data_IF_253931726596
#
_entry.id   IF_253931726596
#
_cell.length_a   1.000
_cell.length_b   1.000
_cell.length_c   1.000
_cell.angle_alpha   90.00
_cell.angle_beta   90.00
_cell.angle_gamma   90.00
#
_symmetry.space_group_name_H-M   'P 1'
#
loop_
_entity.id
_entity.type
_entity.pdbx_description
1 polymer ?
#
# COMPACT_ATOMS: atom_id res chain seq x y z
N UNK A 1 -8.48 0.04 -7.50
CA UNK A 1 -7.45 -0.32 -6.77
C UNK A 1 -6.69 0.37 -5.98
N UNK A 2 -7.18 1.12 -5.12
CA UNK A 2 -6.74 2.35 -3.95
C UNK A 2 -7.09 1.57 -2.79
N UNK A 3 -8.66 1.32 -3.04
CA UNK A 3 -8.94 0.65 -2.13
C UNK A 3 -8.85 -0.99 -1.88
N UNK A 4 -8.33 -1.29 -2.49
CA UNK A 4 -7.96 -2.64 -2.43
C UNK A 4 -6.59 -3.36 -1.86
N UNK A 5 -5.56 -1.74 -2.21
CA UNK A 5 -4.22 -1.72 -1.59
C UNK A 5 -4.59 -1.67 -0.54
N UNK A 6 -5.27 -0.51 0.17
CA UNK A 6 -5.22 0.37 1.28
C UNK A 6 -6.09 -0.93 2.35
N UNK A 7 -7.34 -1.67 2.31
CA UNK A 7 -7.55 -2.73 3.00
C UNK A 7 -6.72 -3.79 2.86
N UNK A 8 -6.23 -4.54 2.14
CA UNK A 8 -4.86 -5.30 1.95
C UNK A 8 -3.68 -5.22 2.86
N UNK A 9 -3.39 -3.85 2.92
CA UNK A 9 -2.60 -3.07 4.37
C UNK A 9 -3.33 -3.26 5.55
N UNK A 10 -4.55 -3.11 5.51
CA UNK A 10 -5.22 -2.89 6.90
C UNK A 10 -5.18 -3.90 7.70
N UNK A 11 -5.93 -5.34 6.72
CA UNK A 11 -6.29 -7.06 7.21
C UNK A 11 -4.67 -7.75 7.32
N UNK A 12 -3.72 -7.41 7.05
CA UNK A 12 -2.71 -8.04 7.36
C UNK A 12 -1.69 -7.08 8.49
N UNK A 13 -2.14 -6.23 8.98
CA UNK A 13 -1.87 -5.39 10.22
C UNK A 13 -0.63 -4.52 9.99
N UNK A 14 -0.61 -3.93 8.58
CA UNK A 14 0.87 -2.89 8.13
C UNK A 14 0.33 -1.64 8.45
N UNK A 15 -0.76 -1.70 9.17
CA UNK A 15 -1.11 0.03 9.76
C UNK A 15 -1.27 0.06 11.05
N UNK A 16 -1.01 -1.23 12.05
CA UNK A 16 -1.71 -1.43 13.45
C UNK A 16 -0.90 -0.14 14.35
N UNK A 17 0.39 0.04 13.84
CA UNK A 17 1.63 0.77 14.33
C UNK A 17 0.40 2.51 14.27
N UNK A 18 0.31 2.44 13.21
CA UNK A 18 0.33 3.88 12.84
C UNK A 18 -1.40 4.41 13.86
N UNK A 19 -0.77 6.01 14.77
CA UNK A 19 -1.86 6.27 15.19
C UNK A 19 -3.53 6.58 14.38
N UNK A 20 -4.39 6.18 15.36
CA UNK A 20 -5.68 6.33 14.56
C UNK A 20 -6.36 7.92 14.30
N UNK A 21 -5.66 8.91 14.67
CA UNK A 21 -5.85 10.36 13.96
C UNK A 21 -4.87 10.73 12.97
N UNK A 22 -3.93 9.53 12.37
CA UNK A 22 -3.08 9.40 11.48
C UNK A 22 -3.60 8.66 10.37
N UNK A 23 -4.46 7.78 10.49
CA UNK A 23 -4.74 6.88 9.31
C UNK A 23 -5.07 7.85 8.17
N UNK A 24 -5.83 8.75 8.27
CA UNK A 24 -6.24 9.19 6.84
C UNK A 24 -4.97 9.87 6.42
N UNK A 25 -3.67 10.81 7.25
CA UNK A 25 -2.92 10.90 6.44
C UNK A 25 -2.32 9.57 6.04
N UNK A 26 -1.70 8.87 6.52
CA UNK A 26 -1.21 7.38 5.76
C UNK A 26 -1.81 6.69 4.42
N UNK A 27 -3.31 6.97 4.48
CA UNK A 27 -4.00 6.35 3.24
C UNK A 27 -3.48 7.02 2.43
N UNK A 28 -3.67 8.40 2.37
CA UNK A 28 -3.68 9.77 1.44
C UNK A 28 -2.09 9.60 0.92
N UNK A 29 -1.23 9.59 2.11
CA UNK A 29 0.82 9.74 1.48
C UNK A 29 0.94 8.12 0.40
N UNK A 30 0.11 7.61 1.38
CA UNK A 30 0.39 5.95 0.93
C UNK A 30 0.14 5.57 -0.78
N UNK A 31 -1.33 5.77 -1.23
CA UNK A 31 -1.58 6.05 -2.27
C UNK A 31 -0.88 7.03 -3.20
N UNK A 32 -0.62 7.79 -2.38
CA UNK A 32 0.53 9.02 -3.91
C UNK A 32 1.77 8.19 -3.95
N UNK A 33 2.66 7.29 -2.63
CA UNK A 33 3.44 6.95 -3.00
C UNK A 33 3.26 5.53 -3.67
N UNK A 34 2.29 5.02 -3.87
CA UNK A 34 2.34 3.46 -4.85
C UNK A 34 2.27 4.34 -5.93
N UNK A 35 1.55 5.66 -6.33
CA UNK A 35 1.26 5.80 -8.01
C UNK A 35 2.29 6.17 -8.27
N UNK A 36 3.60 7.06 -7.48
CA UNK A 36 4.52 7.69 -7.93
C UNK A 36 5.74 6.63 -8.00
N UNK A 37 5.66 5.63 -7.22
CA UNK A 37 6.69 4.61 -7.02
C UNK A 37 6.62 3.48 -7.96
N UNK A 38 5.22 2.93 -7.35
CA UNK A 38 5.23 1.33 -7.99
C UNK A 38 3.82 1.83 -8.96
N UNK A 39 3.95 2.19 -9.96
CA UNK A 39 2.77 2.52 -10.76
C UNK A 39 2.27 0.95 -11.70
N UNK A 40 3.29 0.22 -11.71
CA UNK A 40 3.08 -1.50 -12.23
C UNK A 40 2.45 -2.00 -11.23
N UNK A 41 2.45 -1.69 -9.74
CA UNK A 41 1.65 -2.79 -8.94
C UNK A 41 0.27 -2.25 -9.34
N UNK A 42 0.47 -0.57 -9.07
CA UNK A 42 -1.79 0.28 -9.24
C UNK A 42 -1.83 -0.32 -10.58
N UNK A 43 -1.61 -0.50 -11.36
CA UNK A 43 -1.72 -0.60 -12.89
C UNK A 43 -1.87 -2.39 -13.36
N UNK A 44 -1.40 -3.50 -12.78
CA UNK A 44 -1.67 -4.95 -12.16
C UNK A 44 -2.91 -4.73 -11.60
N UNK A 45 -2.51 -4.75 -10.40
CA UNK A 45 -4.26 -4.74 -9.73
C UNK A 45 -5.51 -4.49 -10.04
N UNK A 46 -5.23 -2.71 -10.64
CA UNK A 46 -6.16 -2.34 -11.60
C UNK A 46 -6.69 -3.33 -12.65
N UNK A 47 -5.98 -3.67 -13.48
CA UNK A 47 -6.57 -4.55 -14.82
C UNK A 47 -6.44 -5.95 -14.21
N UNK A 48 -6.13 -6.60 -13.69
CA UNK A 48 -6.49 -8.46 -12.84
C UNK A 48 -7.41 -8.01 -11.94
N UNK A 49 -7.90 -6.85 -11.06
CA UNK A 49 -9.05 -6.95 -9.88
C UNK A 49 -8.44 -7.97 -8.76
N UNK A 50 -7.03 -8.39 -8.74
CA UNK A 50 -6.85 -9.31 -7.55
C UNK A 50 -5.20 -8.97 -7.40
N UNK A 51 -4.82 -9.64 -6.15
CA UNK A 51 -3.69 -9.36 -6.01
C UNK A 51 -2.96 -10.61 -5.91
N UNK A 52 -2.27 -11.19 -7.16
CA UNK A 52 -1.62 -12.70 -7.36
C UNK A 52 -0.60 -12.69 -6.27
N UNK A 53 0.35 -14.04 -6.60
CA UNK A 53 1.18 -13.75 -5.85
C UNK A 53 2.52 -13.40 -5.85
N UNK A 54 2.58 -13.46 -7.20
CA UNK A 54 3.71 -12.34 -7.81
C UNK A 54 3.35 -10.91 -7.61
N UNK A 55 2.35 -10.54 -7.68
CA UNK A 55 2.17 -9.25 -7.14
C UNK A 55 1.87 -8.73 -5.71
N UNK A 56 1.75 -9.62 -5.05
CA UNK A 56 1.40 -9.52 -3.34
C UNK A 56 3.23 -9.72 -3.35
N UNK A 57 4.42 -10.10 -3.69
CA UNK A 57 5.66 -10.45 -2.99
C UNK A 57 6.18 -8.79 -3.45
N UNK A 58 5.75 -8.35 -4.66
CA UNK A 58 6.12 -6.86 -4.52
C UNK A 58 5.00 -6.00 -3.93
N UNK A 59 4.18 -6.13 -3.60
CA UNK A 59 3.21 -5.04 -2.70
C UNK A 59 3.66 -4.66 -1.55
N UNK A 60 4.32 -6.23 -0.87
CA UNK A 60 4.65 -6.36 0.68
C UNK A 60 6.46 -5.82 0.59
N UNK A 61 6.72 -5.74 -0.26
CA UNK A 61 8.22 -4.89 -0.64
C UNK A 61 7.81 -3.09 -0.51
N UNK A 62 6.92 -2.48 -1.38
CA UNK A 62 6.38 -1.40 -1.74
C UNK A 62 5.91 -1.01 0.04
N UNK A 63 5.31 -1.73 0.24
CA UNK A 63 4.53 -1.21 1.73
C UNK A 63 5.39 -0.59 2.49
N UNK A 64 6.47 -2.19 2.83
CA UNK A 64 7.98 -1.76 3.49
C UNK A 64 8.65 -0.65 3.76
N UNK A 65 9.23 -0.26 1.93
CA UNK A 65 9.15 0.94 1.69
C UNK A 65 9.00 2.19 1.67
N UNK A 66 7.60 2.42 1.67
CA UNK A 66 6.85 3.65 2.79
C UNK A 66 6.99 3.31 3.97
N UNK A 67 6.83 2.70 4.48
CA UNK A 67 6.83 2.65 5.80
C UNK A 67 7.74 3.27 6.57
N UNK A 68 9.24 2.81 6.10
CA UNK A 68 10.40 3.18 6.26
C UNK A 68 11.13 4.51 6.25
N UNK A 69 10.12 5.20 4.76
CA UNK A 69 10.34 6.59 4.68
C UNK A 69 9.23 7.38 5.40
N UNK A 70 8.37 6.93 5.90
CA UNK A 70 7.56 7.37 7.03
C UNK A 70 8.04 7.50 8.65
N UNK A 71 9.05 6.55 8.50
CA UNK A 71 9.97 6.75 10.11
C UNK A 71 10.76 7.77 10.03
N UNK A 72 11.18 9.06 9.02
CA UNK A 72 12.43 10.01 8.72
C UNK A 72 11.71 11.33 9.26
#
# INVERSE_FOLDING_TARGET
>A
EKQVMILYAAINGYIDDVPVEKVRAFETDFHRFMEANHPEIVGTIAKEKEITPETEEKFKTAIGEFKKGMAL
#
